data_IF_215095443863
#
_entry.id   IF_215095443863
#
_cell.length_a   1.000
_cell.length_b   1.000
_cell.length_c   1.000
_cell.angle_alpha   90.00
_cell.angle_beta   90.00
_cell.angle_gamma   90.00
#
_symmetry.space_group_name_H-M   'P 1'
#
loop_
_entity.id
_entity.type
_entity.pdbx_description
1 polymer ?
#
# COMPACT_ATOMS: atom_id res chain seq x y z
N UNK A 1 7.92 -4.85 -5.54
CA UNK A 1 9.10 -4.60 -6.14
C UNK A 1 10.34 -4.83 -5.66
N UNK A 2 10.94 -4.91 -6.23
CA UNK A 2 12.61 -5.15 -5.54
C UNK A 2 13.66 -4.10 -5.96
N UNK A 3 13.87 -3.11 -5.13
CA UNK A 3 15.04 -2.33 -5.83
C UNK A 3 16.83 -2.95 -5.33
N UNK A 4 17.70 -2.97 -5.84
CA UNK A 4 19.12 -3.43 -5.89
C UNK A 4 19.74 -2.20 -5.90
N UNK A 5 20.59 -2.18 -4.98
CA UNK A 5 21.86 -1.53 -5.07
C UNK A 5 23.01 -1.50 -4.65
N UNK A 6 24.12 -1.74 -5.58
CA UNK A 6 25.40 -2.55 -4.89
C UNK A 6 24.79 -4.31 -3.99
N UNK A 7 25.34 -4.36 -2.95
CA UNK A 7 24.96 -5.52 -2.03
C UNK A 7 24.14 -5.40 -1.37
N UNK A 8 22.83 -4.23 -1.59
CA UNK A 8 21.68 -4.38 -0.46
C UNK A 8 20.75 -4.10 -1.68
N UNK A 9 19.71 -4.84 -1.34
CA UNK A 9 18.13 -4.94 -1.54
C UNK A 9 16.80 -4.66 -0.74
N UNK A 10 16.49 -3.95 -1.25
CA UNK A 10 14.98 -3.35 -0.67
C UNK A 10 13.49 -3.83 -1.49
N UNK A 11 13.20 -5.01 -0.59
CA UNK A 11 11.42 -5.42 -1.23
C UNK A 11 10.67 -3.91 -0.75
N UNK A 12 10.14 -3.42 -1.61
CA UNK A 12 8.86 -2.34 -1.17
C UNK A 12 7.71 -2.96 -2.15
N UNK A 13 6.51 -3.45 -1.25
CA UNK A 13 5.27 -3.68 -1.92
C UNK A 13 3.91 -2.42 -1.11
N UNK A 14 2.73 -2.46 -1.76
CA UNK A 14 2.32 -1.79 -1.62
C UNK A 14 0.53 -2.42 -1.36
N UNK A 15 -0.25 -2.18 -0.63
CA UNK A 15 -1.61 -2.21 0.00
C UNK A 15 -2.29 -1.03 0.52
N UNK A 16 -3.66 -1.73 -0.10
CA UNK A 16 -4.62 -0.84 0.44
C UNK A 16 -5.50 -1.39 1.49
N UNK A 17 -5.86 -0.81 2.89
CA UNK A 17 -6.50 -1.84 3.45
C UNK A 17 -7.81 -1.37 3.81
N UNK A 18 -8.83 -2.09 3.88
CA UNK A 18 -10.72 -1.86 4.33
C UNK A 18 -10.45 -1.83 5.42
N UNK A 19 -11.90 -1.01 5.75
CA UNK A 19 -11.91 -0.51 7.11
C UNK A 19 -11.84 -2.09 7.90
N UNK A 20 -12.11 -1.04 9.56
CA UNK A 20 -11.51 -1.98 10.89
C UNK A 20 -10.53 -3.06 10.89
N UNK A 21 -9.62 -2.27 9.75
CA UNK A 21 -7.73 -3.20 10.49
C UNK A 21 -6.77 -2.18 10.45
N UNK A 22 -6.01 -2.46 11.58
CA UNK A 22 -4.79 -2.18 11.83
C UNK A 22 -3.91 -2.39 10.99
N UNK A 23 -3.89 -1.35 10.30
CA UNK A 23 -2.69 -0.75 9.30
C UNK A 23 -1.55 -0.94 9.53
N UNK A 24 -0.84 -0.80 10.92
CA UNK A 24 0.82 -1.22 11.46
C UNK A 24 0.87 -3.10 11.43
N UNK A 25 -0.21 -3.56 11.87
CA UNK A 25 -0.33 -5.30 12.02
C UNK A 25 -0.36 -5.44 10.38
N UNK A 26 -1.00 -4.35 9.60
CA UNK A 26 -0.51 -5.10 8.22
C UNK A 26 0.08 -4.77 7.57
N UNK A 27 0.96 -3.92 7.75
CA UNK A 27 2.36 -3.79 7.48
C UNK A 27 3.26 -4.77 7.46
N UNK A 28 3.33 -4.72 9.31
CA UNK A 28 4.02 -5.90 9.46
C UNK A 28 3.67 -6.94 9.22
N UNK A 29 3.02 -7.83 8.83
CA UNK A 29 2.54 -9.12 8.25
C UNK A 29 3.09 -9.35 7.65
N UNK A 30 3.21 -8.15 6.65
CA UNK A 30 3.22 -8.26 4.94
C UNK A 30 5.35 -8.34 5.28
N UNK A 31 5.32 -7.26 5.88
CA UNK A 31 7.25 -7.57 6.25
C UNK A 31 7.56 -9.18 6.46
N UNK A 32 7.10 -9.65 7.53
CA UNK A 32 7.13 -10.94 7.99
C UNK A 32 7.08 -11.88 6.85
N UNK A 33 6.12 -11.90 6.08
CA UNK A 33 5.50 -12.65 4.64
C UNK A 33 7.00 -12.81 3.91
N UNK A 34 7.54 -11.45 3.45
CA UNK A 34 8.45 -11.09 2.67
C UNK A 34 9.95 -11.98 3.46
N UNK A 35 9.98 -11.58 4.47
CA UNK A 35 11.28 -12.07 5.07
C UNK A 35 11.54 -13.90 4.99
N UNK A 36 10.37 -14.39 4.96
CA UNK A 36 10.45 -15.69 4.41
C UNK A 36 11.36 -16.34 2.75
N UNK A 37 10.92 -15.14 2.29
CA UNK A 37 11.84 -15.69 1.17
C UNK A 37 13.27 -14.89 0.64
N UNK A 38 13.56 -13.99 2.19
CA UNK A 38 14.96 -13.52 2.22
C UNK A 38 15.85 -14.53 1.42
N UNK A 39 16.54 -15.25 1.19
CA UNK A 39 17.62 -16.38 1.35
C UNK A 39 17.07 -16.27 -0.66
N UNK A 40 16.34 -16.27 -0.71
CA UNK A 40 16.04 -16.39 -2.40
C UNK A 40 16.22 -15.06 -3.07
N UNK A 41 15.75 -14.19 -2.63
CA UNK A 41 16.18 -12.77 -2.93
C UNK A 41 17.62 -12.31 -2.70
N UNK A 42 18.22 -12.62 -1.82
CA UNK A 42 20.24 -12.95 -1.87
C UNK A 42 20.45 -13.95 -2.83
N UNK A 43 20.33 -14.70 -2.93
CA UNK A 43 20.89 -15.73 -4.19
C UNK A 43 20.25 -14.89 -5.51
N UNK A 44 19.35 -14.62 -5.44
CA UNK A 44 18.70 -13.81 -7.00
C UNK A 44 19.23 -13.38 -7.80
N UNK A 45 19.25 -11.91 -6.23
CA UNK A 45 20.17 -10.61 -6.58
C UNK A 45 21.60 -11.11 -6.11
N UNK A 46 22.40 -11.54 -5.75
CA UNK A 46 23.59 -11.46 -5.28
C UNK A 46 23.98 -10.82 -4.02
N UNK A 47 23.36 -10.46 -3.59
CA UNK A 47 23.09 -9.14 -2.74
C UNK A 47 23.56 -9.59 -0.98
N UNK A 48 23.67 -8.87 0.00
CA UNK A 48 24.56 -9.86 1.34
C UNK A 48 23.27 -8.66 1.93
N UNK A 49 22.60 -8.00 1.88
CA UNK A 49 21.13 -7.11 3.07
C UNK A 49 20.28 -7.12 1.97
N UNK A 50 19.16 -7.75 2.72
CA UNK A 50 17.71 -7.53 2.01
C UNK A 50 16.87 -6.23 3.46
N UNK A 51 15.94 -5.40 3.04
CA UNK A 51 15.85 -4.99 3.66
C UNK A 51 13.80 -4.68 2.96
N UNK A 52 13.14 -4.82 3.77
CA UNK A 52 11.53 -5.22 3.42
C UNK A 52 10.55 -4.06 4.22
N UNK A 53 9.82 -3.27 3.56
CA UNK A 53 8.98 -2.16 3.58
C UNK A 53 7.55 -2.37 2.72
N UNK A 54 6.47 -1.82 3.12
CA UNK A 54 5.15 -1.48 2.41
C UNK A 54 5.08 -0.38 2.50
N UNK A 55 4.14 0.45 1.55
CA UNK A 55 3.65 1.12 1.61
C UNK A 55 2.17 1.18 1.52
N UNK A 56 1.54 1.64 3.19
CA UNK A 56 0.14 1.04 3.48
C UNK A 56 -0.55 1.92 3.76
N UNK A 57 -1.51 2.16 3.46
CA UNK A 57 -2.68 3.35 3.81
C UNK A 57 -4.27 2.42 3.46
N UNK A 58 -4.77 2.99 4.12
CA UNK A 58 -6.62 2.90 4.08
C UNK A 58 -7.00 3.91 2.75
N UNK A 59 -8.15 3.01 2.36
CA UNK A 59 -8.98 3.73 1.11
C UNK A 59 -9.42 4.77 1.42
N UNK A 60 -9.53 5.37 2.91
CA UNK A 60 -9.81 6.70 3.17
C UNK A 60 -8.20 7.05 2.97
N UNK A 61 -7.48 7.00 2.65
CA UNK A 61 -6.19 7.80 2.58
C UNK A 61 -5.59 7.34 3.54
N UNK A 62 -5.44 7.25 4.85
CA UNK A 62 -4.77 7.13 6.39
C UNK A 62 -3.70 6.18 5.78
N UNK A 63 -2.33 6.64 5.95
CA UNK A 63 -1.02 6.00 6.29
C UNK A 63 -0.94 5.22 6.79
N UNK A 64 -0.18 4.10 7.06
CA UNK A 64 -0.03 3.28 8.40
C UNK A 64 1.22 4.44 9.24
N UNK A 65 1.29 4.50 10.07
CA UNK A 65 2.48 5.27 10.72
C UNK A 65 3.82 4.94 10.78
N UNK A 66 3.96 3.40 11.05
CA UNK A 66 5.27 2.79 10.63
C UNK A 66 5.88 2.39 9.23
N UNK A 67 5.03 2.54 8.55
CA UNK A 67 4.81 2.65 6.73
C UNK A 67 5.41 3.67 6.33
N UNK A 68 4.85 5.10 6.74
CA UNK A 68 5.30 6.41 6.40
C UNK A 68 6.75 6.50 6.31
N UNK A 69 6.85 5.94 8.11
CA UNK A 69 8.03 6.34 8.44
C UNK A 69 9.23 5.26 7.95
N UNK A 70 8.93 4.24 7.73
CA UNK A 70 10.14 3.44 7.19
C UNK A 70 9.84 4.03 5.52
N UNK A 71 9.49 4.26 4.74
CA UNK A 71 8.86 5.23 3.20
C UNK A 71 9.94 6.45 3.21
N UNK A 72 10.34 7.24 4.44
CA UNK A 72 10.66 8.18 4.31
C UNK A 72 12.11 8.17 5.23
N UNK A 73 11.91 7.62 6.10
CA UNK A 73 13.72 6.70 6.11
C UNK A 73 14.50 6.43 5.05
N UNK A 74 13.79 5.45 3.90
CA UNK A 74 14.34 5.07 2.88
C UNK A 74 14.43 5.75 1.52
N UNK A 75 13.87 7.70 1.81
CA UNK A 75 14.17 7.97 0.91
C UNK A 75 12.94 7.42 -0.44
N UNK A 76 12.11 6.66 -0.27
CA UNK A 76 11.06 6.28 -1.44
C UNK A 76 10.10 7.57 -1.03
N UNK A 77 9.57 8.05 -0.35
CA UNK A 77 8.75 9.18 -0.27
C UNK A 77 8.97 10.64 0.39
N UNK A 78 8.69 11.69 0.25
CA UNK A 78 8.41 12.70 1.45
C UNK A 78 7.18 12.89 1.54
N UNK A 79 7.34 14.00 3.23
CA UNK A 79 5.80 14.31 3.50
C UNK A 79 4.64 14.50 2.48
N UNK A 80 5.39 15.46 1.37
CA UNK A 80 4.80 15.56 0.38
C UNK A 80 3.83 14.64 -0.63
N UNK A 81 4.98 13.84 -0.88
CA UNK A 81 4.44 12.98 -1.61
C UNK A 81 3.28 11.51 -1.33
N UNK A 82 3.55 11.80 0.22
CA UNK A 82 2.23 10.76 0.83
C UNK A 82 0.91 11.66 0.94
N UNK A 83 1.28 12.89 1.25
CA UNK A 83 0.05 13.76 1.25
C UNK A 83 -0.41 13.79 -0.05
N UNK A 84 -0.08 13.68 -1.30
CA UNK A 84 -0.31 13.47 -2.51
C UNK A 84 -1.27 12.47 -2.64
N UNK A 85 -0.15 10.92 -2.34
CA UNK A 85 -1.28 9.94 -3.08
C UNK A 85 -2.29 9.24 -2.10
N UNK A 86 -2.40 10.40 -0.66
CA UNK A 86 -3.65 10.37 -0.06
C UNK A 86 -4.72 10.80 -0.39
N UNK A 87 -3.99 12.02 -1.01
CA UNK A 87 -5.50 13.01 -1.43
C UNK A 87 -5.56 12.34 -3.24
N UNK A 88 -5.02 11.49 -3.98
CA UNK A 88 -5.39 10.86 -5.06
C UNK A 88 -6.08 9.47 -4.75
N UNK A 89 -5.90 8.88 -3.28
CA UNK A 89 -7.43 7.85 -2.85
C UNK A 89 -8.56 8.45 -2.44
N UNK A 90 -8.57 9.41 -2.25
CA UNK A 90 -9.39 9.94 -1.29
C UNK A 90 -10.40 10.46 -3.19
N UNK A 91 -9.82 11.17 -3.66
CA UNK A 91 -10.15 11.28 -4.58
C UNK A 91 -11.04 10.15 -5.96
N UNK A 92 -10.25 8.90 -5.94
CA UNK A 92 -10.67 7.71 -6.78
C UNK A 92 -12.15 7.01 -5.82
N UNK A 93 -11.67 7.09 -4.26
CA UNK A 93 -12.88 6.41 -3.25
C UNK A 93 -14.35 7.55 -3.75
N UNK A 94 -13.99 8.55 -3.96
CA UNK A 94 -15.36 9.70 -3.99
C UNK A 94 -15.48 9.00 -5.41
N UNK A 95 -15.28 8.99 -6.18
CA UNK A 95 -15.87 8.86 -8.08
C UNK A 95 -16.36 7.54 -8.04
N UNK A 96 -15.47 6.36 -7.52
CA UNK A 96 -16.00 5.13 -6.86
C UNK A 96 -17.20 4.88 -6.18
N UNK A 97 -17.40 5.93 -5.37
CA UNK A 97 -18.90 5.64 -4.23
C UNK A 97 -19.73 6.30 -5.50
N UNK A 98 -19.55 7.72 -6.29
CA UNK A 98 -20.65 8.22 -7.05
C UNK A 98 -20.87 7.44 -8.43
N UNK A 99 -19.77 6.82 -8.98
CA UNK A 99 -20.41 5.41 -9.97
C UNK A 99 -21.21 4.04 -9.32
N UNK A 100 -20.78 3.84 -7.95
CA UNK A 100 -21.74 2.56 -7.64
C UNK A 100 -23.08 3.35 -6.99
N UNK A 101 -23.33 4.54 -6.52
CA UNK A 101 -24.53 4.94 -6.19
C UNK A 101 -25.45 5.58 -7.23
N UNK A 102 -24.75 5.74 -8.91
CA UNK A 102 -25.21 5.92 -9.75
C UNK A 102 -26.11 4.75 -10.94
N UNK A 103 -24.78 3.49 -10.01
CA UNK A 103 -25.15 2.55 -10.84
C UNK A 103 -25.98 1.37 -10.36
N UNK A 104 -26.25 1.27 -8.94
CA UNK A 104 -27.10 0.61 -8.40
C UNK A 104 -28.90 1.19 -7.27
N UNK A 105 -28.37 2.47 -7.52
CA UNK A 105 -29.60 3.46 -7.12
C UNK A 105 -30.88 3.28 -8.45
N UNK A 106 -30.46 2.75 -9.70
CA UNK A 106 -31.48 2.95 -11.04
C UNK A 106 -32.42 1.70 -10.86
N UNK A 107 -31.57 0.93 -10.19
CA UNK A 107 -31.92 -0.90 -10.22
C UNK A 107 -33.25 -0.85 -9.50
N UNK A 108 -33.49 -0.20 -8.82
CA UNK A 108 -34.92 0.05 -7.68
C UNK A 108 -35.94 0.82 -8.38
N UNK A 109 -35.96 1.88 -9.43
CA UNK A 109 -36.78 2.51 -9.69
C UNK A 109 -37.16 1.61 -10.99
N UNK A 110 -36.98 1.01 -11.53
CA UNK A 110 -37.34 -0.28 -12.62
C UNK A 110 -38.08 -1.37 -12.59
N UNK A 111 -38.28 -1.60 -11.38
CA UNK A 111 -39.07 -2.82 -10.84
C UNK A 111 -40.65 -2.75 -10.12
N UNK A 112 -41.47 -1.70 -10.41
CA UNK A 112 -42.49 -1.27 -10.19
C UNK A 112 -43.70 -0.43 -10.97
N UNK A 113 -44.11 -1.28 -12.12
CA UNK A 113 -44.98 -0.52 -13.19
C UNK A 113 -45.95 -1.35 -13.59
#
# INVERSE_FOLDING_TARGET
MTAVLGQAAIVLDAQVIGEQADLNRAHRRKIEYYQEVEMDIKRRHNVRTVSFTTATLSWKGVWSPDSARDLRRLGFATTSDLKVVSTRVLIGSIAEYRTFNATTYLGWKSGIG
#
